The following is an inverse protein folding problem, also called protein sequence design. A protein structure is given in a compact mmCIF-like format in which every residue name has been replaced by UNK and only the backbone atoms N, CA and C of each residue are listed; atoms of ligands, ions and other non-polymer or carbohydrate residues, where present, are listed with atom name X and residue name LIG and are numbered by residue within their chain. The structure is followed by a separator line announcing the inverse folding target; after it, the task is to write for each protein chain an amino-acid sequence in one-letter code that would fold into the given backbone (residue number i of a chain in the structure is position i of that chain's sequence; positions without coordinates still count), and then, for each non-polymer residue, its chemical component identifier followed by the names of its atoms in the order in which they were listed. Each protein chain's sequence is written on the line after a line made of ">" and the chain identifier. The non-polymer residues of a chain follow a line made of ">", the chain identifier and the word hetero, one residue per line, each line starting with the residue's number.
data_IF_123141911973
#
_entry.id   IF_123141911973
#
_cell.length_a   1.000
_cell.length_b   1.000
_cell.length_c   1.000
_cell.angle_alpha   90.00
_cell.angle_beta   90.00
_cell.angle_gamma   90.00
#
_symmetry.space_group_name_H-M   'P 1'
#
loop_
_entity.id
_entity.type
_entity.pdbx_description
1 polymer ?
#
# COMPACT_ATOMS: atom_id res chain seq x y z
N UNK A 1 22.77 10.80 -16.78
CA UNK A 1 23.24 10.91 -15.11
C UNK A 1 22.46 11.30 -13.62
N UNK A 2 21.88 9.88 -13.36
CA UNK A 2 20.70 10.05 -12.24
C UNK A 2 21.13 10.33 -11.09
N UNK A 3 21.05 12.13 -10.91
CA UNK A 3 21.15 12.61 -9.84
C UNK A 3 20.55 12.01 -8.57
N UNK A 4 21.32 11.73 -7.75
CA UNK A 4 21.44 10.40 -6.77
C UNK A 4 20.61 11.32 -5.29
N UNK A 5 20.11 12.86 -5.02
CA UNK A 5 20.20 13.40 -4.18
C UNK A 5 19.18 14.15 -3.89
N UNK A 6 18.22 13.99 -4.29
CA UNK A 6 16.81 14.89 -4.13
C UNK A 6 16.03 13.76 -4.02
N UNK A 7 15.50 13.59 -2.83
CA UNK A 7 14.53 12.88 -1.72
C UNK A 7 13.21 13.30 -2.27
N UNK A 8 12.65 13.68 -4.03
CA UNK A 8 12.20 14.07 -4.48
C UNK A 8 10.72 14.25 -3.29
N UNK A 9 10.37 14.87 -2.37
CA UNK A 9 9.31 14.28 -1.97
C UNK A 9 7.47 14.73 -2.82
N UNK A 10 7.05 13.42 -2.85
CA UNK A 10 5.63 13.11 -3.44
C UNK A 10 4.92 12.92 -2.56
N UNK A 11 3.05 13.21 -3.05
CA UNK A 11 1.87 13.21 -2.38
C UNK A 11 1.51 12.15 -3.08
N UNK A 12 1.47 11.16 -2.10
CA UNK A 12 0.53 9.61 -2.23
C UNK A 12 -0.69 9.90 -2.91
N UNK A 13 -0.93 10.05 -3.85
CA UNK A 13 -2.47 9.89 -4.29
C UNK A 13 -3.56 9.08 -4.15
N UNK A 14 -2.78 7.75 -4.53
CA UNK A 14 -3.24 6.08 -4.39
C UNK A 14 -2.54 5.43 -4.54
N UNK A 15 -3.60 4.01 -4.36
CA UNK A 15 -2.95 2.82 -4.48
C UNK A 15 -3.44 1.59 -4.90
N UNK A 16 -3.22 0.72 -5.67
CA UNK A 16 -4.15 -0.54 -5.51
C UNK A 16 -3.27 -1.78 -5.65
N UNK A 17 -3.56 -3.03 -5.51
CA UNK A 17 -2.95 -4.31 -5.02
C UNK A 17 -3.49 -4.90 -5.52
N UNK A 18 -3.13 -6.01 -6.85
CA UNK A 18 -3.50 -7.14 -7.56
C UNK A 18 -2.86 -8.17 -6.89
N UNK A 19 -3.30 -9.21 -6.49
CA UNK A 19 -2.92 -10.95 -6.31
C UNK A 19 -2.50 -11.62 -7.07
N UNK A 20 -1.25 -11.84 -7.52
CA UNK A 20 -0.52 -12.83 -8.78
C UNK A 20 -0.63 -13.67 -8.81
N UNK A 21 -0.30 -14.76 -7.60
CA UNK A 21 -0.38 -15.85 -7.26
C UNK A 21 -0.97 -16.25 -5.86
N UNK A 22 -0.92 -17.44 -5.47
CA UNK A 22 -0.41 -17.46 -3.92
C UNK A 22 0.23 -16.90 -2.79
N UNK A 23 1.76 -16.47 -3.42
CA UNK A 23 3.12 -16.07 -2.40
C UNK A 23 2.95 -14.79 -3.59
N UNK A 24 2.57 -14.00 -3.83
CA UNK A 24 2.61 -12.89 -4.93
C UNK A 24 1.87 -12.02 -5.15
N UNK A 25 1.79 -10.92 -4.93
CA UNK A 25 1.10 -9.40 -5.42
C UNK A 25 2.34 -8.28 -5.76
N UNK A 26 1.14 -7.97 -6.63
CA UNK A 26 1.73 -6.78 -6.65
C UNK A 26 0.81 -5.27 -6.45
N UNK A 27 1.72 -3.86 -5.99
CA UNK A 27 1.45 -3.15 -5.09
C UNK A 27 1.71 -2.04 -6.24
N UNK A 28 0.59 -1.22 -6.72
CA UNK A 28 0.78 0.25 -7.19
C UNK A 28 0.97 1.17 -6.75
N UNK A 29 1.59 2.07 -6.72
CA UNK A 29 1.56 3.47 -6.05
C UNK A 29 1.53 4.62 -6.74
N UNK A 30 0.80 5.01 -6.93
CA UNK A 30 0.96 6.36 -7.50
C UNK A 30 1.09 7.81 -6.73
N UNK A 31 1.71 8.86 -7.44
CA UNK A 31 2.05 9.75 -6.66
C UNK A 31 2.48 11.36 -7.77
N UNK A 32 2.17 12.18 -7.23
CA UNK A 32 2.41 13.75 -7.76
C UNK A 32 2.53 14.68 -7.17
N UNK A 33 3.92 15.71 -7.82
CA UNK A 33 5.33 16.14 -7.39
C UNK A 33 4.63 17.84 -7.61
N UNK A 34 3.61 18.15 -8.31
CA UNK A 34 3.31 19.18 -8.49
C UNK A 34 1.78 19.38 -8.06
N UNK A 35 1.63 20.99 -7.36
CA UNK A 35 0.15 20.98 -6.55
C UNK A 35 -1.03 20.91 -7.36
N UNK A 36 -2.20 20.83 -6.51
CA UNK A 36 -3.60 20.82 -7.37
C UNK A 36 -3.62 21.96 -7.81
N UNK A 37 -4.21 22.25 -9.28
CA UNK A 37 -4.77 20.80 -10.05
C UNK A 37 -3.61 19.72 -10.66
N UNK A 38 -4.12 18.88 -10.74
CA UNK A 38 -2.98 17.36 -11.03
C UNK A 38 -3.76 17.23 -12.71
N UNK A 39 -3.63 16.78 -13.37
CA UNK A 39 -3.66 16.38 -14.70
C UNK A 39 -3.11 14.25 -14.35
N UNK A 40 -3.69 14.11 -16.04
CA UNK A 40 -3.43 12.62 -15.37
C UNK A 40 -2.23 12.16 -15.61
N UNK A 41 -1.15 12.90 -16.61
CA UNK A 41 0.23 13.19 -17.05
C UNK A 41 1.18 13.38 -15.74
N UNK A 42 0.80 14.28 -14.73
CA UNK A 42 1.21 14.37 -13.57
C UNK A 42 1.73 13.27 -12.57
N UNK A 43 0.85 12.19 -12.83
CA UNK A 43 0.43 10.98 -12.17
C UNK A 43 1.66 10.23 -12.31
N UNK A 44 2.28 9.84 -11.62
CA UNK A 44 4.01 9.22 -11.80
C UNK A 44 3.12 7.73 -10.52
N UNK A 45 3.49 6.58 -11.30
CA UNK A 45 3.29 5.17 -11.10
C UNK A 45 4.25 4.11 -10.76
N UNK A 46 4.36 3.70 -9.86
CA UNK A 46 5.60 2.37 -9.40
C UNK A 46 4.72 1.50 -8.44
N UNK A 47 5.42 0.33 -9.27
CA UNK A 47 5.07 -0.59 -9.11
C UNK A 47 5.69 -1.66 -8.22
N UNK A 48 5.55 -2.51 -7.50
CA UNK A 48 6.58 -3.18 -6.24
C UNK A 48 5.79 -4.66 -6.62
N UNK A 49 7.03 -5.46 -7.09
CA UNK A 49 6.11 -7.08 -6.61
C UNK A 49 6.72 -7.45 -5.33
N UNK A 50 5.96 -7.70 -4.38
CA UNK A 50 6.31 -8.68 -3.18
C UNK A 50 5.93 -9.92 -3.11
N UNK A 51 6.93 -10.74 -2.31
CA UNK A 51 5.93 -12.10 -1.71
C UNK A 51 4.96 -10.93 -0.55
N UNK A 52 4.17 -12.62 -0.12
CA UNK A 52 3.75 -12.52 1.29
C UNK A 52 4.39 -11.97 2.30
N UNK A 53 5.08 -12.36 2.49
CA UNK A 53 5.78 -12.19 4.12
C UNK A 53 6.48 -10.69 3.96
N UNK A 54 6.89 -10.07 2.82
CA UNK A 54 7.28 -8.70 2.27
C UNK A 54 5.90 -7.55 2.77
N UNK A 55 4.79 -8.22 2.04
CA UNK A 55 3.54 -7.00 2.06
C UNK A 55 3.27 -7.23 3.74
N UNK A 56 3.67 -8.54 4.12
CA UNK A 56 2.75 -8.51 6.07
C UNK A 56 4.12 -7.72 6.85
N UNK A 57 5.33 -7.54 6.75
CA UNK A 57 6.26 -7.20 6.86
C UNK A 57 6.18 -5.43 7.03
N UNK A 58 5.82 -5.01 5.41
CA UNK A 58 5.27 -3.64 5.03
C UNK A 58 4.09 -2.98 5.74
N UNK A 59 2.94 -4.07 5.95
CA UNK A 59 1.96 -3.46 6.44
C UNK A 59 1.75 -3.55 8.05
N UNK A 60 2.76 -4.36 8.54
CA UNK A 60 2.91 -4.10 10.08
C UNK A 60 3.71 -3.09 10.46
N UNK A 61 4.89 -2.61 9.31
CA UNK A 61 5.74 -1.32 10.02
C UNK A 61 5.11 0.03 9.49
N UNK A 62 3.80 -0.06 8.47
CA UNK A 62 3.39 0.91 8.70
C UNK A 62 1.98 1.15 9.57
N UNK A 63 1.02 -0.19 10.15
CA UNK A 63 0.83 0.48 11.61
C UNK A 63 1.21 0.80 12.71
N UNK A 64 2.37 0.16 12.67
CA UNK A 64 3.32 0.88 14.22
C UNK A 64 3.68 2.01 14.27
N UNK A 65 4.26 2.22 12.74
CA UNK A 65 4.91 3.68 12.19
C UNK A 65 3.76 5.02 12.94
N UNK A 66 2.02 4.45 12.94
CA UNK A 66 1.04 5.22 13.19
C UNK A 66 0.52 5.29 14.36
N UNK A 67 1.01 4.22 15.22
CA UNK A 67 0.57 3.59 16.13
C UNK A 67 -0.97 3.13 16.51
N UNK A 68 -1.07 2.67 15.02
CA UNK A 68 -2.69 1.85 14.92
C UNK A 68 -2.37 0.13 14.80
N UNK A 69 -3.34 -0.07 15.48
CA UNK A 69 -3.38 -2.01 15.12
C UNK A 69 -4.22 -1.91 13.84
N UNK A 70 -4.10 -3.38 13.05
CA UNK A 70 -4.65 -3.86 12.36
C UNK A 70 -5.83 -4.13 12.59
N UNK A 71 -7.17 -3.70 11.59
CA UNK A 71 -8.50 -3.90 12.04
C UNK A 71 -8.24 -5.65 11.69
N UNK A 72 -9.06 -6.17 12.60
CA UNK A 72 -9.46 -7.50 12.57
C UNK A 72 -10.23 -7.83 11.62
N UNK A 73 -10.06 -9.16 11.13
CA UNK A 73 -10.97 -9.14 9.59
C UNK A 73 -12.17 -10.36 10.33
N UNK A 74 -13.14 -9.71 9.32
CA UNK A 74 -14.77 -9.89 9.51
C UNK A 74 -14.79 -11.20 9.55
N UNK A 75 -14.08 -12.50 9.89
CA UNK A 75 -14.02 -13.39 10.10
C UNK A 75 -14.34 -13.86 11.52
N UNK A 76 -14.33 -13.37 12.44
CA UNK A 76 -14.87 -13.58 13.56
C UNK A 76 -16.76 -13.44 13.76
N UNK A 77 -17.18 -13.03 12.88
CA UNK A 77 -18.72 -12.80 13.14
C UNK A 77 -19.30 -13.82 12.88
N UNK A 78 -19.04 -15.05 11.92
CA UNK A 78 -20.05 -16.11 11.41
C UNK A 78 -19.73 -16.70 12.36
N UNK A 79 -18.64 -17.57 13.10
CA UNK A 79 -18.31 -18.87 14.15
C UNK A 79 -18.99 -18.03 15.29
N UNK A 80 -18.68 -16.78 15.49
CA UNK A 80 -19.56 -16.45 16.85
C UNK A 80 -21.07 -16.25 17.06
N UNK A 81 -21.60 -16.44 16.31
CA UNK A 81 -23.33 -16.49 15.96
C UNK A 81 -24.05 -18.04 16.26
N UNK A 82 -23.11 -19.11 15.82
CA UNK A 82 -23.46 -20.64 16.07
C UNK A 82 -23.23 -21.00 17.36
N UNK A 83 -22.31 -20.52 18.32
CA UNK A 83 -22.25 -20.73 19.31
C UNK A 83 -21.99 -19.78 20.63
N UNK A 84 -22.94 -18.94 20.30
CA UNK A 84 -24.20 -18.01 20.79
C UNK A 84 -25.14 -17.16 21.09
#
# INVERSE_FOLDING_TARGET
>A
MANRNDVDYSVLVGWTTTVVDADRLTLRMQSVTTPPPHSREDVRSHVYVLDRNQAVQLGNFLFELVDQTKPQGRRAGWFRRMFG
#
